data_IF_437433166527
#
_entry.id   IF_437433166527
#
_cell.length_a   1.000
_cell.length_b   1.000
_cell.length_c   1.000
_cell.angle_alpha   90.00
_cell.angle_beta   90.00
_cell.angle_gamma   90.00
#
_symmetry.space_group_name_H-M   'P 1'
#
loop_
_entity.id
_entity.type
_entity.pdbx_description
1 polymer ?
#
# COMPACT_ATOMS: atom_id res chain seq x y z
N UNK A 1 12.34 -1.26 -6.23
CA UNK A 1 11.53 -0.92 -4.60
C UNK A 1 10.79 -0.06 -5.37
N UNK A 2 9.34 -0.65 -5.08
CA UNK A 2 8.13 0.26 -5.36
C UNK A 2 7.10 0.76 -3.87
N UNK A 3 7.52 1.81 -3.41
CA UNK A 3 6.58 2.09 -2.02
C UNK A 3 5.03 2.32 -2.48
N UNK A 4 4.13 1.57 -2.24
CA UNK A 4 2.69 1.68 -2.19
C UNK A 4 2.38 2.00 -0.93
N UNK A 5 1.13 2.63 -0.58
CA UNK A 5 0.71 3.19 1.01
C UNK A 5 -0.55 1.98 0.55
N UNK A 6 -0.50 1.24 1.14
CA UNK A 6 -1.42 -0.12 1.71
C UNK A 6 -2.36 0.02 3.00
N UNK A 7 -3.85 -0.23 2.45
CA UNK A 7 -4.37 -0.19 4.03
C UNK A 7 -4.60 -1.71 3.89
N UNK A 8 -5.08 -2.42 5.19
CA UNK A 8 -6.17 -3.51 5.24
C UNK A 8 -7.67 -3.27 4.72
N UNK A 9 -7.48 -4.89 3.95
CA UNK A 9 -9.27 -4.39 3.14
C UNK A 9 -10.53 -4.63 4.22
N UNK A 10 -10.04 -5.25 5.31
CA UNK A 10 -10.74 -5.50 6.65
C UNK A 10 -9.78 -5.06 7.52
N UNK A 11 -10.26 -3.70 8.29
CA UNK A 11 -9.95 -3.12 10.11
C UNK A 11 -10.01 -4.27 11.10
N UNK A 12 -10.90 -5.35 11.14
CA UNK A 12 -10.98 -6.49 12.25
C UNK A 12 -10.11 -7.47 11.13
N UNK A 13 -9.42 -7.21 10.66
CA UNK A 13 -8.21 -8.53 10.46
C UNK A 13 -6.47 -8.21 11.27
N UNK A 14 -6.01 -9.04 11.38
CA UNK A 14 -4.81 -8.91 12.08
C UNK A 14 -3.89 -9.40 11.02
N UNK A 15 -3.26 -8.53 10.43
CA UNK A 15 -2.20 -8.95 9.60
C UNK A 15 -0.69 -8.85 10.26
N UNK A 16 0.40 -9.64 10.50
CA UNK A 16 1.50 -10.14 10.84
C UNK A 16 2.39 -9.09 9.92
N UNK A 17 3.23 -8.53 10.58
CA UNK A 17 4.77 -8.17 9.87
C UNK A 17 5.18 -9.29 9.34
N UNK A 18 6.36 -9.08 8.30
CA UNK A 18 7.19 -9.85 8.22
C UNK A 18 8.62 -9.70 9.04
N UNK A 19 9.25 -10.94 9.45
CA UNK A 19 10.38 -10.73 10.39
C UNK A 19 9.54 -9.90 11.52
N UNK A 20 9.48 -9.81 12.11
CA UNK A 20 8.69 -9.27 13.67
C UNK A 20 7.76 -9.78 13.99
N UNK A 21 7.93 -10.81 15.09
CA UNK A 21 6.81 -11.26 15.95
C UNK A 21 5.96 -10.36 16.37
N UNK A 22 4.69 -10.25 16.78
CA UNK A 22 3.84 -9.51 18.04
C UNK A 22 3.47 -7.87 17.07
N UNK A 23 4.56 -7.54 16.07
CA UNK A 23 4.22 -6.58 15.34
C UNK A 23 2.87 -7.07 14.17
N UNK A 24 1.99 -6.06 14.54
CA UNK A 24 0.73 -6.19 13.09
C UNK A 24 0.73 -5.25 12.30
N UNK A 25 0.17 -5.37 11.16
CA UNK A 25 0.03 -4.16 10.12
C UNK A 25 -0.96 -3.15 10.94
N UNK A 26 -0.85 -1.89 10.69
CA UNK A 26 -1.84 -0.71 11.54
C UNK A 26 -3.21 -0.37 10.90
N UNK A 27 -4.23 -0.53 11.01
CA UNK A 27 -5.85 -0.26 10.67
C UNK A 27 -5.70 1.21 9.38
N UNK A 28 -4.88 2.02 10.10
CA UNK A 28 -5.07 3.32 9.16
C UNK A 28 -3.89 3.47 7.98
N UNK A 29 -3.44 1.83 7.61
CA UNK A 29 -2.39 1.65 6.39
C UNK A 29 -0.89 2.24 6.42
N UNK A 30 -0.19 1.80 5.81
CA UNK A 30 1.23 2.12 5.99
C UNK A 30 2.03 1.77 4.45
N UNK A 31 3.13 2.90 4.46
CA UNK A 31 4.26 2.35 2.95
C UNK A 31 4.64 0.77 3.40
N UNK A 32 4.54 0.24 2.30
CA UNK A 32 4.86 -1.21 1.95
C UNK A 32 5.45 -1.27 1.05
N UNK A 33 6.55 -1.80 0.39
CA UNK A 33 7.20 -2.52 -1.15
C UNK A 33 6.19 -3.68 -1.42
N UNK A 34 5.61 -2.90 -2.84
CA UNK A 34 4.92 -3.85 -3.67
C UNK A 34 5.86 -4.57 -4.90
N UNK A 35 7.47 -4.53 -4.58
CA UNK A 35 8.12 -5.22 -5.23
C UNK A 35 8.54 -6.86 -4.25
N UNK A 36 7.91 -6.64 -3.39
CA UNK A 36 8.34 -7.61 -1.93
C UNK A 36 7.06 -8.82 -2.01
N UNK A 37 8.09 -10.15 -2.40
CA UNK A 37 6.82 -11.27 -2.54
C UNK A 37 5.75 -11.04 -1.35
N UNK A 38 6.07 -10.99 -0.28
CA UNK A 38 4.71 -11.29 0.91
C UNK A 38 3.51 -10.04 0.54
N UNK A 39 4.36 -8.58 0.27
CA UNK A 39 3.28 -7.58 0.60
C UNK A 39 2.56 -7.53 -1.35
N UNK A 40 3.54 -8.18 -2.20
CA UNK A 40 2.91 -8.18 -3.71
C UNK A 40 1.60 -9.78 -3.37
N UNK A 41 2.12 -10.54 -2.89
CA UNK A 41 0.90 -11.70 -3.34
C UNK A 41 -0.41 -10.86 -2.32
N UNK A 42 -0.26 -10.34 -0.59
CA UNK A 42 -1.47 -10.11 0.26
C UNK A 42 -2.10 -8.60 -1.21
N UNK A 43 -1.98 -8.09 -1.56
CA UNK A 43 -2.42 -7.09 -2.62
C UNK A 43 -3.17 -7.55 -3.80
N UNK A 44 -2.09 -8.79 -4.36
CA UNK A 44 -2.69 -9.51 -5.24
C UNK A 44 -4.35 -10.24 -5.22
N UNK A 45 -4.03 -10.68 -3.35
CA UNK A 45 -5.24 -11.78 -2.99
C UNK A 45 -6.50 -10.71 -2.41
N UNK A 46 -5.89 -9.41 -2.38
CA UNK A 46 -7.20 -8.41 -1.91
C UNK A 46 -7.27 -8.09 -0.31
N UNK A 47 -6.58 -8.72 0.32
CA UNK A 47 -6.41 -9.05 1.62
C UNK A 47 -5.73 -7.49 1.91
N UNK A 48 -4.93 -6.60 0.94
CA UNK A 48 -4.32 -5.14 1.21
C UNK A 48 -4.93 -4.43 0.10
N UNK A 49 -5.30 -2.97 0.17
CA UNK A 49 -5.88 -2.15 -0.71
C UNK A 49 -5.17 -1.59 -0.85
N UNK A 50 -3.98 -1.20 -2.15
CA UNK A 50 -3.49 0.21 -2.48
C UNK A 50 -4.33 1.28 -2.43
N UNK A 51 -3.92 2.08 -1.19
CA UNK A 51 -4.74 3.78 -1.60
C UNK A 51 -3.78 4.15 -2.17
N UNK A 52 -3.92 4.69 -3.46
CA UNK A 52 -3.07 5.15 -4.37
C UNK A 52 -1.13 5.15 -4.32
N UNK A 53 -0.83 4.58 -5.15
CA UNK A 53 0.69 4.75 -5.46
C UNK A 53 1.35 6.23 -5.35
N UNK A 54 2.02 6.35 -3.85
CA UNK A 54 2.50 7.67 -4.02
C UNK A 54 3.79 7.58 -4.82
N UNK A 55 3.84 7.61 -5.97
CA UNK A 55 4.84 7.33 -7.28
C UNK A 55 3.64 7.99 -8.50
N UNK A 56 3.73 9.44 -8.48
CA UNK A 56 3.69 10.30 -9.95
C UNK A 56 2.31 10.19 -9.90
N UNK A 57 1.52 10.96 -9.86
CA UNK A 57 0.39 12.10 -9.71
C UNK A 57 0.13 13.11 -9.22
N UNK A 58 1.36 14.03 -9.18
CA UNK A 58 1.10 15.37 -9.65
C UNK A 58 0.37 15.44 -11.14
N UNK A 59 -0.89 16.22 -10.71
CA UNK A 59 -1.79 16.53 -11.88
C UNK A 59 -1.04 17.57 -12.66
N UNK A 60 -0.22 17.37 -13.50
CA UNK A 60 0.02 18.41 -13.97
C UNK A 60 -0.75 18.91 -15.15
N UNK A 61 -1.67 19.75 -14.89
CA UNK A 61 -2.90 20.16 -15.51
C UNK A 61 -2.42 20.82 -16.94
N UNK A 62 -3.89 20.39 -18.06
CA UNK A 62 -3.14 21.27 -19.44
C UNK A 62 -3.12 22.62 -19.02
N UNK A 63 -2.64 23.30 -18.83
CA UNK A 63 -2.65 25.02 -18.77
C UNK A 63 -2.96 25.74 -20.34
N UNK A 64 -4.36 25.20 -20.56
CA UNK A 64 -4.50 26.20 -21.80
C UNK A 64 -4.24 27.67 -21.74
N UNK A 65 -3.08 28.07 -21.85
CA UNK A 65 -3.18 29.78 -22.34
C UNK A 65 -1.97 30.10 -23.57
N UNK A 66 -2.72 30.96 -24.42
CA UNK A 66 -2.42 31.63 -25.38
C UNK A 66 -2.76 31.25 -26.86
#
# INVERSE_FOLDING_TARGET
MRAVFAKLADPAHILPMPGTVGLFFPAGGRLVDADDAFWHALLGDGSLIAAEEVGTASPESPDHIV
#
